data_IF_043731924095
#
_entry.id   IF_043731924095
#
_cell.length_a   1.000
_cell.length_b   1.000
_cell.length_c   1.000
_cell.angle_alpha   90.00
_cell.angle_beta   90.00
_cell.angle_gamma   90.00
#
_symmetry.space_group_name_H-M   'P 1'
#
loop_
_entity.id
_entity.type
_entity.pdbx_description
1 polymer ?
#
# COMPACT_ATOMS: atom_id res chain seq x y z
N UNK A 1 -4.59 9.81 12.26
CA UNK A 1 -5.57 8.94 11.56
C UNK A 1 -6.47 9.57 11.51
N UNK A 2 -7.38 8.84 10.41
CA UNK A 2 -8.71 9.35 10.28
C UNK A 2 -9.60 9.28 11.76
N UNK A 3 -10.76 9.55 11.30
CA UNK A 3 -11.56 9.76 12.85
C UNK A 3 -13.18 9.25 12.23
N UNK A 4 -13.95 8.79 12.88
CA UNK A 4 -15.21 8.47 12.82
C UNK A 4 -15.93 9.74 12.12
N UNK A 5 -17.33 8.87 11.05
CA UNK A 5 -17.66 10.25 10.62
C UNK A 5 -16.88 11.20 9.31
N UNK A 6 -15.22 10.90 9.69
CA UNK A 6 -14.38 11.47 8.39
C UNK A 6 -15.05 10.94 7.11
N UNK A 7 -15.01 12.14 6.32
CA UNK A 7 -15.59 11.65 4.30
C UNK A 7 -14.25 11.67 3.42
N UNK A 8 -13.92 11.47 2.31
CA UNK A 8 -12.91 12.20 1.28
C UNK A 8 -13.08 11.30 0.19
N UNK A 9 -12.37 11.78 -0.88
CA UNK A 9 -12.55 10.73 -1.93
C UNK A 9 -11.86 9.37 -2.10
N UNK A 10 -11.85 8.52 -2.52
CA UNK A 10 -11.24 7.02 -2.88
C UNK A 10 -9.46 7.72 -3.48
N UNK A 11 -9.79 8.58 -4.32
CA UNK A 11 -7.49 9.00 -4.50
C UNK A 11 -7.09 9.53 -3.11
N UNK A 12 -7.80 10.36 -2.25
CA UNK A 12 -7.58 10.73 -1.05
C UNK A 12 -7.34 10.03 0.17
N UNK A 13 -8.48 8.93 0.12
CA UNK A 13 -7.62 7.46 1.04
C UNK A 13 -6.82 6.85 0.66
N UNK A 14 -6.56 6.60 -0.65
CA UNK A 14 -4.66 6.25 -1.46
C UNK A 14 -3.98 6.61 -0.94
N UNK A 15 -4.00 8.18 -0.95
CA UNK A 15 -2.83 8.90 0.16
C UNK A 15 -2.39 8.97 0.87
N UNK A 16 -3.44 8.70 2.14
CA UNK A 16 -3.67 8.22 3.39
C UNK A 16 -3.33 6.89 3.59
N UNK A 17 -3.67 5.73 2.78
CA UNK A 17 -2.89 4.54 2.69
C UNK A 17 -1.56 4.47 2.48
N UNK A 18 -1.30 4.80 1.44
CA UNK A 18 -0.07 4.81 0.58
C UNK A 18 1.07 4.86 1.36
N UNK A 19 0.98 6.63 1.28
CA UNK A 19 2.41 7.63 1.81
C UNK A 19 2.63 7.35 3.57
N UNK A 20 1.47 7.23 4.48
CA UNK A 20 2.02 7.38 5.79
C UNK A 20 2.08 5.31 6.10
N UNK A 21 1.09 4.70 5.44
CA UNK A 21 1.06 3.48 5.86
C UNK A 21 -0.39 3.36 6.54
N UNK A 22 -1.41 4.11 6.45
CA UNK A 22 -2.19 4.53 7.58
C UNK A 22 -3.31 2.99 7.21
N UNK A 23 -3.68 2.13 7.68
CA UNK A 23 -4.23 0.65 8.43
C UNK A 23 -5.69 1.27 8.38
N UNK A 24 -6.03 2.24 8.72
CA UNK A 24 -7.30 2.64 8.95
C UNK A 24 -7.62 3.26 7.55
N UNK A 25 -7.09 3.80 6.81
CA UNK A 25 -7.45 4.08 5.11
C UNK A 25 -7.71 2.54 4.41
N UNK A 26 -6.93 1.79 4.88
CA UNK A 26 -6.91 0.41 4.02
C UNK A 26 -8.19 -0.46 3.94
N UNK A 27 -8.64 -0.20 5.69
CA UNK A 27 -9.94 -0.48 6.43
C UNK A 27 -10.94 -0.08 5.52
N UNK A 28 -10.85 1.27 5.84
CA UNK A 28 -12.00 2.11 4.85
C UNK A 28 -12.37 2.07 4.15
N UNK A 29 -11.57 1.66 2.86
CA UNK A 29 -11.36 1.76 1.60
C UNK A 29 -11.71 0.33 1.13
N UNK A 30 -11.55 -0.53 1.75
CA UNK A 30 -11.91 -1.88 1.70
C UNK A 30 -13.42 -2.29 2.04
N UNK A 31 -13.98 -1.54 3.26
CA UNK A 31 -15.16 -1.38 3.51
C UNK A 31 -16.13 -0.74 2.58
N UNK A 32 -15.65 0.38 1.85
CA UNK A 32 -16.56 0.98 0.63
C UNK A 32 -16.43 1.00 -0.31
N UNK A 33 -15.05 0.29 -1.16
CA UNK A 33 -15.19 -0.08 -2.25
C UNK A 33 -16.10 -1.42 -2.45
N UNK A 34 -15.74 -2.08 -1.60
CA UNK A 34 -16.35 -3.53 -1.68
C UNK A 34 -17.58 -3.90 -1.02
N UNK A 35 -18.59 -2.93 -0.31
CA UNK A 35 -20.03 -2.48 -0.28
C UNK A 35 -20.50 -1.86 -1.40
N UNK A 36 -19.63 -0.87 -2.49
CA UNK A 36 -19.73 -0.90 -3.63
C UNK A 36 -20.14 -1.87 -4.61
N UNK A 37 -19.37 -2.21 -4.95
CA UNK A 37 -19.11 -4.13 -5.57
C UNK A 37 -19.90 -4.98 -5.01
N UNK A 38 -20.12 -5.33 -3.78
CA UNK A 38 -21.39 -6.26 -3.54
C UNK A 38 -22.46 -5.55 -3.41
N UNK A 39 -22.86 -4.07 -3.45
CA UNK A 39 -24.23 -3.64 -3.04
C UNK A 39 -24.69 -3.86 -1.73
N UNK A 40 -23.51 -4.13 -0.95
CA UNK A 40 -24.33 -4.67 0.76
C UNK A 40 -23.00 -4.32 1.20
N UNK A 41 -23.00 -3.24 2.15
CA UNK A 41 -21.90 -2.38 3.57
C UNK A 41 -21.36 -3.76 4.26
N UNK A 42 -22.39 -5.09 4.54
CA UNK A 42 -22.27 -6.15 5.41
C UNK A 42 -21.15 -7.30 4.72
N UNK A 43 -21.23 -7.13 3.91
CA UNK A 43 -20.24 -8.19 3.04
C UNK A 43 -19.16 -7.35 2.03
N UNK A 44 -19.30 -5.97 2.76
CA UNK A 44 -18.36 -5.28 1.85
C UNK A 44 -16.82 -5.28 2.09
N UNK A 45 -16.18 -5.73 3.30
CA UNK A 45 -14.87 -6.06 3.47
C UNK A 45 -14.24 -7.38 2.96
N UNK A 46 -15.18 -8.42 3.21
CA UNK A 46 -14.64 -10.01 2.39
C UNK A 46 -14.89 -9.93 1.10
N UNK A 47 -15.91 -9.16 0.34
CA UNK A 47 -15.88 -9.04 -1.09
C UNK A 47 -14.47 -8.43 -1.82
N UNK A 48 -14.00 -6.93 -0.65
CA UNK A 48 -12.75 -6.76 -1.49
C UNK A 48 -11.74 -7.34 -1.47
N UNK A 49 -11.52 -8.56 0.48
CA UNK A 49 -10.36 -9.45 0.19
C UNK A 49 -10.50 -10.32 -0.88
N UNK A 50 -11.87 -10.89 -1.05
CA UNK A 50 -11.74 -11.71 -2.32
C UNK A 50 -11.37 -11.15 -4.18
N UNK A 51 -11.53 -9.99 -3.66
CA UNK A 51 -11.28 -9.43 -5.54
C UNK A 51 -9.85 -8.96 -5.18
N UNK A 52 -8.93 -8.71 -3.88
CA UNK A 52 -7.30 -8.73 -3.74
C UNK A 52 -6.78 -10.06 -4.19
N UNK A 53 -7.44 -11.41 -3.63
CA UNK A 53 -6.82 -12.40 -3.88
C UNK A 53 -7.19 -13.17 -5.29
N UNK A 54 -8.41 -12.37 -6.19
CA UNK A 54 -8.93 -12.61 -7.42
C UNK A 54 -7.82 -12.32 -8.59
N UNK A 55 -7.31 -10.86 -8.01
CA UNK A 55 -6.64 -9.88 -9.15
C UNK A 55 -5.51 -10.67 -9.01
N UNK A 56 -4.87 -10.90 -7.62
CA UNK A 56 -3.76 -11.80 -7.38
C UNK A 56 -3.52 -13.00 -8.57
N UNK A 57 -4.58 -13.56 -8.80
CA UNK A 57 -4.33 -14.87 -9.25
C UNK A 57 -4.53 -15.00 -10.68
N UNK A 58 -5.28 -13.64 -10.91
CA UNK A 58 -5.37 -13.39 -12.38
C UNK A 58 -4.08 -12.60 -13.04
N UNK A 59 -3.19 -12.23 -11.85
CA UNK A 59 -1.78 -11.73 -12.06
C UNK A 59 -0.55 -12.43 -12.41
N UNK A 60 -0.98 -14.18 -11.79
CA UNK A 60 -0.36 -15.42 -12.26
C UNK A 60 0.64 -15.23 -10.80
N UNK A 61 0.62 -14.61 -9.99
CA UNK A 61 0.76 -14.63 -8.13
C UNK A 61 0.63 -15.57 -7.30
N UNK A 62 1.08 -17.20 -7.56
CA UNK A 62 0.97 -18.10 -7.29
C UNK A 62 1.47 -18.05 -5.66
N UNK A 63 2.22 -17.61 -5.50
CA UNK A 63 2.52 -18.09 -3.68
C UNK A 63 1.92 -16.50 -3.05
N UNK A 64 0.97 -16.04 -2.99
CA UNK A 64 0.30 -14.60 -2.29
C UNK A 64 -1.08 -14.88 -2.00
N UNK A 65 -1.84 -15.03 -0.83
CA UNK A 65 -2.62 -14.72 -0.27
C UNK A 65 -2.73 -13.70 0.52
N UNK A 66 -4.19 -13.11 0.50
CA UNK A 66 -4.50 -11.55 1.21
C UNK A 66 -5.51 -12.49 1.71
N UNK A 67 -5.58 -11.89 3.29
CA UNK A 67 -6.39 -12.09 4.22
C UNK A 67 -7.09 -10.53 4.75
N UNK A 68 -5.85 -9.57 4.74
CA UNK A 68 -6.61 -8.50 5.22
C UNK A 68 -6.16 -7.21 3.76
N UNK A 69 -6.40 -6.06 4.41
CA UNK A 69 -5.80 -5.13 3.11
C UNK A 69 -4.85 -3.86 3.88
N UNK A 70 -4.54 -4.00 4.70
CA UNK A 70 -3.35 -3.87 5.56
C UNK A 70 -2.16 -4.02 5.85
N UNK A 71 -2.16 -5.75 6.00
CA UNK A 71 -0.51 -6.33 6.09
C UNK A 71 -0.60 -6.86 7.45
N UNK A 72 -1.35 -6.54 8.65
CA UNK A 72 -0.68 -6.97 10.11
C UNK A 72 -1.01 -8.57 10.13
N UNK A 73 -0.21 -8.99 10.43
CA UNK A 73 -0.04 -10.21 10.74
C UNK A 73 -1.14 -10.96 11.96
N UNK A 74 -1.19 -10.21 13.02
CA UNK A 74 -2.21 -10.46 13.97
C UNK A 74 -3.46 -9.22 13.78
N UNK A 75 -4.77 -9.57 13.41
CA UNK A 75 -5.62 -8.89 14.08
C UNK A 75 -7.37 -9.79 14.45
N UNK A 76 -7.74 -8.92 14.46
CA UNK A 76 -9.08 -9.46 15.21
C UNK A 76 -10.07 -9.89 13.99
N UNK A 77 -9.05 -9.96 12.41
CA UNK A 77 -9.96 -10.43 11.04
C UNK A 77 -9.35 -12.01 10.62
N UNK A 78 -8.19 -12.66 11.29
CA UNK A 78 -8.04 -13.90 11.04
C UNK A 78 -6.85 -14.33 10.21
N UNK A 79 -5.54 -14.01 10.52
CA UNK A 79 -4.56 -13.83 9.38
C UNK A 79 -3.39 -14.61 9.44
N UNK A 80 -4.05 -16.09 9.51
CA UNK A 80 -3.67 -17.10 9.49
C UNK A 80 -2.88 -17.66 8.55
N UNK A 81 -2.61 -17.26 7.11
CA UNK A 81 -2.41 -17.40 5.56
C UNK A 81 -2.01 -15.93 4.87
N UNK A 82 -2.18 -15.49 5.74
CA UNK A 82 -1.54 -13.98 5.08
C UNK A 82 0.42 -14.17 4.51
N UNK A 83 0.31 -14.26 2.81
CA UNK A 83 1.78 -14.39 2.45
C UNK A 83 1.91 -14.03 1.41
N UNK A 84 3.01 -13.43 0.66
CA UNK A 84 3.56 -13.13 -0.44
C UNK A 84 5.04 -13.74 -0.81
N UNK A 85 5.36 -13.18 -1.97
CA UNK A 85 7.34 -13.70 -2.02
C UNK A 85 7.48 -12.19 -3.01
N UNK A 86 8.63 -11.98 -2.83
CA UNK A 86 9.43 -11.22 -3.22
C UNK A 86 8.89 -10.76 -5.41
N UNK A 87 9.03 -12.07 -5.92
CA UNK A 87 8.33 -12.34 -7.14
C UNK A 87 7.12 -12.07 -7.56
N UNK A 88 6.12 -12.07 -6.50
CA UNK A 88 4.58 -12.01 -6.58
C UNK A 88 4.52 -10.29 -6.48
N UNK A 89 5.47 -9.60 -5.76
CA UNK A 89 4.68 -8.92 -5.11
C UNK A 89 5.74 -7.71 -6.35
N UNK A 90 6.90 -8.33 -6.95
CA UNK A 90 7.69 -7.49 -8.25
C UNK A 90 7.04 -7.24 -9.31
N UNK A 91 5.79 -8.66 -9.30
CA UNK A 91 4.74 -8.68 -10.59
C UNK A 91 3.54 -7.75 -10.55
N UNK A 92 3.05 -7.07 -9.00
CA UNK A 92 1.80 -6.45 -8.81
C UNK A 92 2.46 -5.60 -9.00
N UNK A 93 3.89 -5.17 -8.30
CA UNK A 93 4.33 -3.52 -8.22
C UNK A 93 4.09 -3.39 -9.83
N UNK A 94 4.81 -3.77 -10.65
CA UNK A 94 4.94 -3.76 -12.00
C UNK A 94 3.79 -3.62 -13.24
N UNK A 95 2.71 -3.87 -12.73
CA UNK A 95 1.26 -4.15 -12.88
C UNK A 95 0.69 -2.75 -12.01
N UNK A 96 1.02 -2.32 -11.17
CA UNK A 96 0.21 -0.96 -10.69
C UNK A 96 0.78 0.13 -10.87
N UNK A 97 2.18 0.11 -11.16
CA UNK A 97 2.50 1.48 -11.36
C UNK A 97 2.54 1.99 -13.13
N UNK A 98 1.86 0.75 -14.11
CA UNK A 98 1.50 1.19 -15.02
C UNK A 98 0.05 1.84 -14.74
N UNK A 99 -0.44 2.51 -13.96
CA UNK A 99 -1.69 3.30 -13.54
C UNK A 99 -1.09 4.68 -13.01
N UNK A 100 -1.56 5.70 -13.80
CA UNK A 100 -0.40 6.87 -13.63
C UNK A 100 -1.09 7.70 -12.12
N UNK A 101 -2.23 7.87 -11.84
CA UNK A 101 -3.20 7.94 -10.77
C UNK A 101 -2.31 7.63 -9.55
N UNK A 102 -1.85 5.57 -9.40
CA UNK A 102 -1.34 5.07 -8.78
C UNK A 102 0.22 5.70 -8.59
N UNK A 103 0.92 5.69 -9.55
CA UNK A 103 2.10 6.24 -9.81
C UNK A 103 2.15 7.43 -9.21
N UNK A 104 1.52 8.50 -9.35
CA UNK A 104 1.43 9.36 -9.29
C UNK A 104 1.20 9.88 -7.09
N UNK A 105 0.26 9.12 -7.04
CA UNK A 105 0.27 8.51 -5.36
C UNK A 105 1.56 8.43 -4.94
N UNK A 106 1.72 7.24 -5.16
CA UNK A 106 3.80 6.91 -4.29
C UNK A 106 4.66 7.59 -4.77
N UNK A 107 4.66 8.70 -6.04
CA UNK A 107 5.82 9.30 -6.10
C UNK A 107 5.54 10.52 -5.47
N UNK A 108 4.34 10.65 -4.82
CA UNK A 108 4.08 12.39 -3.81
C UNK A 108 5.21 12.55 -3.13
N UNK A 109 6.12 11.45 -2.23
CA UNK A 109 6.46 11.79 -1.06
C UNK A 109 5.41 12.35 0.14
N UNK A 110 5.90 12.69 1.20
CA UNK A 110 5.36 13.71 2.44
C UNK A 110 4.45 14.48 1.92
N UNK A 111 2.87 15.36 1.89
CA UNK A 111 2.19 15.54 1.93
C UNK A 111 0.72 15.90 2.65
N UNK A 112 -0.28 17.06 2.55
CA UNK A 112 -1.18 16.69 2.98
C UNK A 112 -2.20 17.07 2.24
N UNK A 113 -3.16 16.29 2.84
CA UNK A 113 -5.04 16.03 2.23
C UNK A 113 -5.28 16.57 3.39
N UNK A 114 -6.90 16.70 2.34
CA UNK A 114 -7.94 17.54 3.07
C UNK A 114 -8.99 16.28 3.35
N UNK A 115 -9.93 16.26 4.77
CA UNK A 115 -10.54 15.61 4.80
C UNK A 115 -11.68 16.32 5.16
N UNK A 116 -13.11 15.79 5.32
CA UNK A 116 -14.18 16.19 5.64
C UNK A 116 -14.65 15.90 7.17
N UNK A 117 -14.98 15.94 8.16
CA UNK A 117 -15.10 15.72 9.41
C UNK A 117 -16.62 15.71 9.26
N UNK A 118 -16.77 14.97 10.60
CA UNK A 118 -18.34 14.75 10.71
C UNK A 118 -19.17 16.53 10.89
N UNK A 119 -18.39 17.05 11.58
CA UNK A 119 -19.70 18.39 11.27
C UNK A 119 -19.37 19.06 10.65
N UNK A 120 -18.99 18.48 9.05
CA UNK A 120 -18.69 18.97 7.66
C UNK A 120 -17.48 20.42 7.77
N UNK A 121 -16.71 20.20 8.42
CA UNK A 121 -15.38 21.06 8.38
C UNK A 121 -14.39 20.29 7.88
N UNK A 122 -13.31 21.35 7.09
CA UNK A 122 -12.59 20.47 6.02
C UNK A 122 -11.38 20.55 7.25
N UNK A 123 -11.06 19.29 7.21
CA UNK A 123 -9.40 19.10 8.14
C UNK A 123 -8.16 18.83 6.99
N UNK A 124 -6.99 19.82 7.50
CA UNK A 124 -6.04 18.97 6.71
C UNK A 124 -5.45 17.72 7.69
N UNK A 125 -4.66 16.92 6.69
CA UNK A 125 -3.57 15.95 7.49
C UNK A 125 -2.46 15.41 6.74
N UNK A 126 -1.50 16.25 7.50
CA UNK A 126 -0.26 16.00 7.13
C UNK A 126 0.13 14.29 7.20
N UNK A 127 0.80 13.93 5.63
CA UNK A 127 0.94 12.49 5.52
C UNK A 127 2.66 12.61 5.67
N UNK A 128 3.79 12.02 6.70
CA UNK A 128 4.96 11.16 6.59
C UNK A 128 4.88 10.48 5.43
N UNK A 129 5.88 10.32 4.32
CA UNK A 129 6.46 8.71 3.94
C UNK A 129 6.95 8.12 4.43
N UNK A 130 6.92 6.65 4.32
CA UNK A 130 7.63 5.72 5.35
C UNK A 130 8.87 5.25 4.24
N UNK A 131 9.37 5.77 3.00
CA UNK A 131 10.47 5.91 1.90
C UNK A 131 11.15 6.58 2.49
N UNK A 132 12.43 5.96 2.86
CA UNK A 132 13.55 7.06 2.97
C UNK A 132 14.33 7.25 2.16
N UNK A 133 14.25 6.50 1.03
CA UNK A 133 15.00 6.98 -0.36
C UNK A 133 14.60 7.89 -1.28
N UNK A 134 12.84 8.50 -0.68
CA UNK A 134 12.13 9.63 -1.78
C UNK A 134 12.96 11.11 -1.46
N UNK A 135 13.65 11.45 -2.72
CA UNK A 135 14.24 12.54 -2.64
C UNK A 135 15.56 12.61 -2.28
N UNK A 136 15.64 11.69 -1.93
CA UNK A 136 17.87 10.94 -2.15
C UNK A 136 18.23 9.81 -2.88
N UNK A 137 17.47 9.35 -3.04
CA UNK A 137 18.11 8.22 -4.46
C UNK A 137 18.13 8.35 -5.86
N UNK A 138 18.37 8.73 -6.62
CA UNK A 138 17.80 8.95 -8.14
C UNK A 138 17.15 8.47 -8.55
N UNK A 139 16.21 8.64 -9.39
CA UNK A 139 15.22 7.88 -9.96
C UNK A 139 14.20 7.51 -8.92
N UNK A 140 14.59 7.44 -7.76
CA UNK A 140 12.82 6.76 -6.81
C UNK A 140 11.67 7.58 -7.23
N UNK A 141 10.55 6.70 -7.15
CA UNK A 141 9.37 7.36 -7.34
C UNK A 141 8.18 6.27 -6.66
N UNK A 142 9.19 5.56 -5.76
CA UNK A 142 7.96 5.02 -4.54
C UNK A 142 8.75 3.62 -4.39
N UNK A 143 8.16 2.63 -3.71
CA UNK A 143 6.64 2.25 -3.60
C UNK A 143 5.96 2.19 -2.39
N UNK A 144 6.32 1.13 -1.70
CA UNK A 144 5.93 0.63 -0.11
C UNK A 144 6.52 0.43 0.64
N UNK A 145 6.71 0.57 1.75
CA UNK A 145 7.17 0.15 3.09
C UNK A 145 6.06 -1.01 3.59
N UNK A 146 6.76 -2.43 4.47
CA UNK A 146 6.15 -2.80 5.39
C UNK A 146 7.34 -3.04 6.74
N UNK A 147 6.49 -3.90 7.62
CA UNK A 147 6.83 -4.05 8.99
C UNK A 147 5.98 -4.51 9.60
N UNK A 148 6.74 -6.16 10.36
CA UNK A 148 5.91 -6.83 11.04
C UNK A 148 6.64 -7.95 11.70
N UNK A 149 6.60 -7.82 13.14
CA UNK A 149 7.44 -8.98 13.94
C UNK A 149 7.49 -10.32 12.86
N UNK A 150 6.63 -10.39 12.51
CA UNK A 150 6.52 -11.78 11.59
C UNK A 150 7.41 -11.83 9.91
N UNK A 151 7.45 -10.56 9.11
CA UNK A 151 7.72 -10.43 7.92
C UNK A 151 9.27 -9.66 8.29
N UNK A 152 9.72 -9.03 9.18
CA UNK A 152 10.08 -8.30 8.86
C UNK A 152 10.55 -7.00 8.39
N UNK A 153 11.81 -5.99 7.85
CA UNK A 153 11.52 -4.87 7.38
C UNK A 153 11.42 -5.35 6.14
N UNK A 154 10.43 -5.11 5.23
CA UNK A 154 10.23 -5.19 3.87
C UNK A 154 10.39 -3.83 2.96
N UNK A 155 10.54 -3.80 1.66
CA UNK A 155 10.41 -2.73 0.80
C UNK A 155 10.26 -3.37 -0.57
N UNK A 156 9.08 -2.70 -1.22
CA UNK A 156 8.93 -2.34 -2.89
C UNK A 156 9.41 -1.56 -3.17
N UNK A 157 10.42 -0.94 -3.88
CA UNK A 157 11.16 -0.19 -4.84
C UNK A 157 10.87 0.42 -6.28
N UNK A 158 10.61 1.03 -6.50
CA UNK A 158 10.71 1.60 -8.27
C UNK A 158 11.33 2.63 -8.55
N UNK A 159 12.02 2.26 -9.52
CA UNK A 159 13.44 3.57 -9.89
C UNK A 159 12.78 3.93 -11.72
N UNK A 160 12.52 5.16 -12.08
CA UNK A 160 12.28 5.91 -13.05
C UNK A 160 13.68 6.95 -13.45
N UNK A 161 14.48 6.09 -14.70
CA UNK A 161 15.63 6.67 -15.37
C UNK A 161 15.24 6.62 -17.10
N UNK A 162 16.65 7.12 -17.59
CA UNK A 162 16.22 7.43 -18.87
C UNK A 162 16.30 6.47 -19.77
N UNK A 163 16.94 5.09 -19.18
CA UNK A 163 17.20 3.54 -19.29
C UNK A 163 16.13 2.63 -18.94
N UNK A 164 14.99 3.01 -18.29
CA UNK A 164 13.91 2.78 -18.24
C UNK A 164 13.78 2.68 -16.88
N UNK A 165 12.39 1.40 -16.75
CA UNK A 165 12.22 1.19 -15.18
C UNK A 165 12.78 0.29 -14.82
N UNK A 166 13.03 0.31 -13.31
CA UNK A 166 12.77 -0.83 -12.48
C UNK A 166 12.51 -0.97 -11.08
N UNK A 167 12.47 -2.42 -10.87
CA UNK A 167 11.37 -2.82 -9.71
C UNK A 167 12.22 -3.79 -9.08
N UNK A 168 12.38 -3.19 -7.46
CA UNK A 168 12.85 -4.22 -6.65
C UNK A 168 12.23 -4.84 -5.54
N UNK A 169 11.97 -6.06 -5.02
CA UNK A 169 11.44 -6.42 -3.85
C UNK A 169 12.12 -6.72 -2.68
N UNK A 170 12.45 -6.31 -1.42
CA UNK A 170 13.27 -6.88 -0.26
C UNK A 170 12.13 -7.03 0.66
N UNK A 171 12.41 -8.33 1.05
CA UNK A 171 11.69 -8.95 2.20
C UNK A 171 12.47 -9.31 3.19
N UNK A 172 11.89 -9.11 4.50
CA UNK A 172 12.77 -10.35 5.72
C UNK A 172 14.04 -9.49 5.94
N UNK A 173 14.47 -8.28 5.55
CA UNK A 173 15.56 -7.16 6.21
C UNK A 173 15.49 -7.26 7.57
N UNK A 174 16.51 -7.34 8.31
CA UNK A 174 16.70 -7.42 10.20
C UNK A 174 16.54 -6.24 10.52
N UNK A 175 16.53 -4.96 9.36
CA UNK A 175 16.79 -3.87 10.02
C UNK A 175 15.84 -2.46 8.92
N UNK A 176 15.26 -1.39 9.21
CA UNK A 176 15.04 -0.66 8.59
C UNK A 176 16.10 0.02 7.12
N UNK A 177 17.38 0.21 7.59
CA UNK A 177 18.21 0.31 7.11
C UNK A 177 18.96 -0.36 6.53
N UNK A 178 18.86 -1.40 6.61
CA UNK A 178 19.52 -2.80 5.52
C UNK A 178 17.86 -3.23 4.66
N UNK A 179 17.11 -2.85 4.76
CA UNK A 179 15.85 -2.90 3.32
C UNK A 179 16.14 -2.02 2.24
N UNK A 180 16.84 -0.73 2.77
CA UNK A 180 16.93 0.45 1.96
C UNK A 180 18.18 0.18 1.38
N UNK A 181 19.44 -0.05 2.19
CA UNK A 181 20.68 -0.63 1.53
C UNK A 181 20.53 -1.65 0.71
N UNK A 182 20.24 -3.44 0.90
CA UNK A 182 19.76 -3.66 0.13
C UNK A 182 18.75 -3.24 -1.37
N UNK A 183 17.90 -2.77 -1.53
CA UNK A 183 17.21 -1.96 -2.34
C UNK A 183 18.08 -1.38 -3.23
N UNK A 184 19.16 0.03 -2.79
CA UNK A 184 20.08 0.67 -3.61
C UNK A 184 21.13 -0.36 -3.76
N UNK A 185 21.30 -1.41 -3.35
CA UNK A 185 22.41 -2.71 -4.13
C UNK A 185 21.48 -3.41 -5.46
N UNK A 186 20.28 -3.62 -5.17
CA UNK A 186 19.48 -3.80 -6.30
C UNK A 186 19.47 -3.05 -7.63
N UNK A 187 19.29 -1.49 -7.26
CA UNK A 187 18.82 -0.63 -8.40
C UNK A 187 19.89 0.06 -9.07
#
# INVERSE_FOLDING_TARGET
>A
GLLEGDTMSLETALYALMVPSGNDAGIAIAKSVGAHMSGDAATGYDTFIAAMNAKAADLGMSHSVYTNPHGLDFDAFGDEDLHSSARDVATLVSYAMQNDTFRGIVDAGSTTITVTSADGTARNVALQTTDELMGVYDGICGVKTGTTDDAGYCFAGAVSRDAGELYSVVLDSPSSDERFSDTVALM
#
